data_IF_230648681332
#
_entry.id   IF_230648681332
#
_cell.length_a   1.000
_cell.length_b   1.000
_cell.length_c   1.000
_cell.angle_alpha   90.00
_cell.angle_beta   90.00
_cell.angle_gamma   90.00
#
_symmetry.space_group_name_H-M   'P 1'
#
loop_
_entity.id
_entity.type
_entity.pdbx_description
1 polymer ?
#
# COMPACT_ATOMS: atom_id res chain seq x y z
N UNK A 1 -12.85 -8.43 -20.58
CA UNK A 1 -11.85 -8.88 -21.04
C UNK A 1 -11.06 -8.93 -19.39
N UNK A 2 -10.97 -10.29 -18.89
CA UNK A 2 -10.56 -10.52 -17.29
C UNK A 2 -9.68 -11.94 -17.87
N UNK A 3 -7.95 -11.19 -17.80
CA UNK A 3 -7.40 -12.23 -17.87
C UNK A 3 -7.23 -13.84 -17.06
N UNK A 4 -7.76 -13.41 -15.74
CA UNK A 4 -7.25 -14.47 -14.80
C UNK A 4 -9.23 -15.73 -15.38
N UNK A 5 -10.04 -15.33 -15.96
CA UNK A 5 -10.85 -15.72 -16.29
C UNK A 5 -11.08 -16.23 -17.63
N UNK A 6 -9.66 -16.07 -18.90
CA UNK A 6 -9.26 -16.89 -20.00
C UNK A 6 -8.10 -17.79 -19.55
N UNK A 7 -7.07 -17.32 -18.68
CA UNK A 7 -6.34 -17.96 -18.47
C UNK A 7 -6.15 -19.10 -17.25
N UNK A 8 -7.11 -18.71 -16.27
CA UNK A 8 -7.35 -19.40 -15.09
C UNK A 8 -6.09 -19.51 -14.12
N UNK A 9 -5.18 -18.64 -14.21
CA UNK A 9 -3.27 -18.82 -13.96
C UNK A 9 -3.08 -17.75 -13.70
N UNK A 10 -2.83 -16.76 -12.52
CA UNK A 10 -2.10 -15.70 -12.25
C UNK A 10 -0.56 -15.60 -12.81
N UNK A 11 -0.16 -17.00 -12.43
CA UNK A 11 1.12 -17.27 -13.55
C UNK A 11 1.24 -17.14 -14.49
N UNK A 12 0.04 -17.30 -15.41
CA UNK A 12 0.31 -17.79 -17.10
C UNK A 12 1.27 -16.10 -17.21
N UNK A 13 2.60 -15.56 -18.55
CA UNK A 13 2.84 -15.13 -19.03
C UNK A 13 2.13 -13.39 -19.27
N UNK A 14 1.05 -13.77 -19.89
CA UNK A 14 0.18 -12.53 -20.37
C UNK A 14 -0.62 -12.03 -18.61
N UNK A 15 -0.60 -12.88 -17.84
CA UNK A 15 -1.37 -12.35 -16.57
C UNK A 15 0.25 -11.43 -16.18
N UNK A 16 1.11 -11.99 -15.64
CA UNK A 16 2.64 -11.33 -15.05
C UNK A 16 3.08 -9.95 -15.91
N UNK A 17 2.57 -10.08 -17.38
CA UNK A 17 3.31 -8.79 -18.31
C UNK A 17 1.83 -7.46 -17.97
N UNK A 18 0.96 -8.25 -18.40
CA UNK A 18 0.20 -7.20 -17.91
C UNK A 18 0.36 -6.55 -16.09
N UNK A 19 0.15 -7.32 -15.04
CA UNK A 19 0.21 -7.31 -14.31
C UNK A 19 1.64 -6.15 -13.46
N UNK A 20 2.49 -6.34 -14.15
CA UNK A 20 3.64 -5.59 -14.30
C UNK A 20 3.48 -4.33 -14.71
N UNK A 21 2.49 -3.70 -16.21
CA UNK A 21 2.25 -2.94 -16.70
C UNK A 21 1.01 -2.15 -15.64
N UNK A 22 0.32 -2.66 -15.28
CA UNK A 22 -0.58 -1.78 -13.85
C UNK A 22 0.03 -1.94 -12.72
N UNK A 23 1.65 -2.33 -12.59
CA UNK A 23 2.05 -1.72 -11.42
C UNK A 23 2.72 -0.43 -11.62
N UNK A 24 3.29 -0.55 -13.06
CA UNK A 24 3.93 0.93 -13.64
C UNK A 24 3.13 2.23 -13.54
N UNK A 25 1.74 1.84 -13.77
CA UNK A 25 0.67 2.51 -13.86
C UNK A 25 -0.01 3.02 -13.08
N UNK A 26 0.09 1.91 -11.70
CA UNK A 26 -0.03 2.45 -10.48
C UNK A 26 0.70 3.59 -9.42
N UNK A 27 2.35 3.38 -10.10
CA UNK A 27 3.03 4.13 -9.24
C UNK A 27 2.94 5.50 -10.35
N UNK A 28 2.80 5.99 -11.64
CA UNK A 28 2.81 6.62 -12.33
C UNK A 28 1.47 7.62 -11.76
N UNK A 29 0.83 6.86 -11.16
CA UNK A 29 -0.86 7.30 -10.68
C UNK A 29 -0.66 7.83 -9.18
N UNK A 30 0.56 7.15 -8.59
CA UNK A 30 0.52 7.55 -6.84
C UNK A 30 1.85 8.76 -6.84
N UNK A 31 2.30 9.03 -7.85
CA UNK A 31 3.60 10.19 -8.07
C UNK A 31 2.40 11.26 -8.44
N UNK A 32 2.03 11.06 -9.68
CA UNK A 32 0.60 11.93 -9.89
C UNK A 32 0.03 12.86 -8.93
N UNK A 33 -0.71 11.77 -8.07
CA UNK A 33 -1.89 12.38 -7.03
C UNK A 33 -1.19 12.77 -5.57
N UNK A 34 0.04 12.40 -5.66
CA UNK A 34 1.14 13.19 -4.24
C UNK A 34 1.55 14.40 -4.80
N UNK A 35 1.78 14.83 -5.76
CA UNK A 35 2.27 15.48 -6.33
C UNK A 35 0.77 16.64 -6.31
N UNK A 36 0.04 16.43 -6.70
CA UNK A 36 -1.10 17.44 -7.15
C UNK A 36 -1.92 17.58 -5.67
N UNK A 37 -1.47 17.02 -4.33
CA UNK A 37 -1.99 16.95 -3.06
C UNK A 37 -0.94 17.87 -2.41
N UNK A 38 0.33 17.47 -2.26
CA UNK A 38 1.54 18.59 -2.11
C UNK A 38 0.94 19.82 -2.40
N UNK A 39 0.57 20.42 -3.73
CA UNK A 39 0.55 21.22 -4.96
C UNK A 39 -0.74 22.23 -3.69
N UNK A 40 -1.44 21.53 -4.25
CA UNK A 40 -3.00 21.66 -3.45
C UNK A 40 -3.60 21.92 -1.52
N UNK A 41 -2.15 21.92 -1.05
CA UNK A 41 -2.10 21.65 0.38
C UNK A 41 -3.11 20.71 0.56
N UNK A 42 -3.44 19.44 0.53
CA UNK A 42 -4.36 18.58 0.80
C UNK A 42 -3.70 17.53 1.31
N UNK A 43 -3.65 17.21 2.31
CA UNK A 43 -2.63 15.87 3.22
C UNK A 43 -4.07 15.14 4.01
N UNK A 44 -4.61 14.33 3.60
CA UNK A 44 -5.31 13.55 3.77
C UNK A 44 -5.37 12.33 3.03
N UNK A 45 -5.84 11.03 3.91
CA UNK A 45 -6.25 9.57 2.72
C UNK A 45 -7.90 9.73 2.80
N UNK A 46 -7.98 9.43 1.63
CA UNK A 46 -9.86 9.43 1.24
C UNK A 46 -10.00 7.73 0.40
N UNK A 47 -10.74 7.33 1.26
CA UNK A 47 -11.06 5.86 0.24
C UNK A 47 -11.16 5.69 -1.28
N UNK A 48 -11.73 6.92 -1.97
CA UNK A 48 -11.20 7.45 -3.11
C UNK A 48 -9.77 7.04 -3.54
N UNK A 49 -9.00 7.51 -3.26
CA UNK A 49 -7.51 7.17 -3.37
C UNK A 49 -7.05 6.12 -3.55
N UNK A 50 -7.59 5.08 -2.23
CA UNK A 50 -7.23 3.38 -1.91
C UNK A 50 -7.88 2.80 -3.58
N UNK A 51 -9.04 2.87 -3.73
CA UNK A 51 -10.08 2.30 -4.32
C UNK A 51 -9.73 2.67 -6.11
N UNK A 52 -8.25 3.38 -6.49
CA UNK A 52 -8.30 4.39 -7.59
C UNK A 52 -6.65 3.27 -7.64
N UNK A 53 -5.99 3.14 -6.71
CA UNK A 53 -4.58 2.50 -6.46
C UNK A 53 -5.20 1.31 -6.68
N UNK A 54 -6.28 0.63 -6.01
CA UNK A 54 -6.49 -0.53 -6.79
C UNK A 54 -6.81 -1.02 -7.69
N UNK A 55 -7.68 -0.27 -8.54
CA UNK A 55 -7.88 0.22 -9.77
C UNK A 55 -7.14 -0.01 -10.58
N UNK A 56 -5.96 1.18 -10.86
CA UNK A 56 -4.83 0.66 -11.25
C UNK A 56 -3.98 -0.60 -11.65
N UNK A 57 -3.99 -0.89 -9.86
CA UNK A 57 -3.37 -2.53 -9.90
C UNK A 57 -3.66 -3.84 -10.75
N UNK A 58 -5.59 -4.04 -10.52
CA UNK A 58 -5.97 -4.80 -11.05
C UNK A 58 -7.01 -4.86 -12.48
N UNK A 59 -6.71 -3.35 -12.82
CA UNK A 59 -7.45 -3.71 -14.49
C UNK A 59 -7.16 -4.70 -14.96
N UNK A 60 -8.54 -5.21 -16.02
CA UNK A 60 -7.59 -6.40 -17.14
C UNK A 60 -7.57 -7.63 -15.99
N UNK A 61 -7.14 -7.89 -14.91
CA UNK A 61 -6.79 -8.90 -14.61
C UNK A 61 -7.49 -9.54 -13.72
N UNK A 62 -8.36 -9.09 -12.95
CA UNK A 62 -9.95 -9.60 -12.35
C UNK A 62 -10.71 -9.00 -12.45
N UNK A 63 -12.18 -8.86 -12.18
CA UNK A 63 -13.14 -8.26 -11.78
C UNK A 63 -13.49 -7.32 -10.84
N UNK A 64 -14.03 -6.32 -10.79
CA UNK A 64 -14.01 -5.87 -9.41
C UNK A 64 -13.21 -4.40 -8.99
N UNK A 65 -12.39 -4.33 -10.22
CA UNK A 65 -11.51 -3.38 -10.05
C UNK A 65 -11.38 -2.11 -9.15
N UNK A 66 -11.00 -1.51 -8.25
CA UNK A 66 -11.31 -0.64 -7.42
C UNK A 66 -12.65 -0.56 -6.73
N UNK A 67 -13.44 -1.66 -6.39
CA UNK A 67 -14.60 -2.08 -5.47
C UNK A 67 -14.34 -2.93 -4.56
N UNK A 68 -15.07 -2.71 -3.34
CA UNK A 68 -14.80 -3.56 -2.42
C UNK A 68 -15.36 -4.33 -3.02
N UNK A 69 -14.71 -6.20 -1.86
CA UNK A 69 -15.38 -7.16 -2.52
C UNK A 69 -16.87 -7.85 -2.48
N UNK A 70 -17.60 -8.18 -3.21
CA UNK A 70 -19.12 -8.45 -2.95
C UNK A 70 -18.80 -9.90 -2.23
N UNK A 71 -17.33 -10.63 -1.84
CA UNK A 71 -17.73 -12.21 -1.63
C UNK A 71 -16.97 -12.40 -0.62
N UNK A 72 -17.01 -13.61 -0.03
CA UNK A 72 -15.60 -13.60 1.64
C UNK A 72 -15.06 -14.21 0.45
N UNK A 73 -13.46 -14.21 0.76
CA UNK A 73 -11.79 -14.31 0.35
C UNK A 73 -10.99 -15.35 1.34
N UNK A 74 -10.27 -15.82 1.19
CA UNK A 74 -9.22 -16.22 2.13
C UNK A 74 -7.97 -15.99 2.09
N UNK A 75 -6.92 -15.88 2.33
CA UNK A 75 -5.60 -15.30 2.08
C UNK A 75 -4.30 -16.16 3.26
N UNK A 76 -4.70 -17.43 2.76
CA UNK A 76 -3.53 -18.17 3.60
C UNK A 76 -4.41 -19.09 4.44
N UNK A 77 -3.87 -18.93 5.93
CA UNK A 77 -4.94 -19.22 6.89
C UNK A 77 -5.72 -18.25 7.51
N UNK A 78 -5.35 -16.76 6.96
CA UNK A 78 -6.17 -15.67 7.73
C UNK A 78 -7.61 -15.55 6.92
N UNK A 79 -8.24 -15.53 7.82
CA UNK A 79 -9.55 -15.06 7.71
C UNK A 79 -10.17 -13.50 7.78
N UNK A 80 -10.00 -12.57 6.33
CA UNK A 80 -10.74 -11.03 6.76
C UNK A 80 -11.77 -11.37 7.18
N UNK A 81 -12.52 -10.14 7.93
CA UNK A 81 -13.39 -10.01 8.15
C UNK A 81 -14.54 -9.85 7.14
N UNK A 82 -15.80 -10.42 7.47
CA UNK A 82 -17.47 -10.37 6.86
C UNK A 82 -17.42 -9.44 5.58
N UNK A 83 -17.41 -9.69 4.52
CA UNK A 83 -17.59 -8.43 3.52
C UNK A 83 -18.52 -7.49 3.77
N UNK A 84 -19.37 -7.62 4.05
CA UNK A 84 -20.52 -7.06 4.27
C UNK A 84 -20.16 -5.64 5.09
N UNK A 85 -19.23 -5.94 6.03
CA UNK A 85 -18.67 -5.08 7.01
C UNK A 85 -17.54 -4.44 6.20
N UNK A 86 -17.13 -4.60 5.23
CA UNK A 86 -15.86 -3.97 4.37
C UNK A 86 -15.74 -2.77 4.72
N UNK A 87 -17.14 -2.02 4.45
CA UNK A 87 -17.19 -0.66 4.05
C UNK A 87 -17.07 -0.20 5.26
N UNK A 88 -17.74 -0.63 6.09
CA UNK A 88 -17.49 0.21 7.77
C UNK A 88 -16.10 0.13 8.07
N UNK A 89 -15.93 -0.98 7.92
CA UNK A 89 -13.95 -0.79 8.40
C UNK A 89 -13.45 -0.49 7.54
N UNK A 90 -13.07 0.12 6.55
CA UNK A 90 -13.05 0.65 5.61
C UNK A 90 -12.78 2.67 5.67
N UNK A 91 -14.30 2.86 5.98
CA UNK A 91 -14.75 4.04 6.85
C UNK A 91 -13.69 4.30 8.16
N UNK A 92 -13.78 3.78 8.87
CA UNK A 92 -13.41 3.91 10.25
C UNK A 92 -11.81 3.62 10.11
N UNK A 93 -11.31 3.20 9.36
CA UNK A 93 -9.81 2.93 8.82
C UNK A 93 -9.13 4.53 8.39
N UNK A 94 -10.07 5.37 7.24
CA UNK A 94 -9.66 6.38 6.90
C UNK A 94 -10.34 7.51 7.78
N UNK A 95 -10.81 7.17 8.54
CA UNK A 95 -10.67 8.28 9.93
C UNK A 95 -10.01 8.35 10.98
N UNK A 96 -9.57 6.77 11.01
CA UNK A 96 -8.52 6.72 11.88
C UNK A 96 -7.30 7.57 11.60
N UNK A 97 -6.64 7.29 10.78
CA UNK A 97 -5.46 7.42 9.75
C UNK A 97 -5.53 8.77 9.40
N UNK A 98 -6.88 9.46 9.26
CA UNK A 98 -6.70 11.28 9.45
C UNK A 98 -6.64 11.81 10.56
N UNK A 99 -7.18 11.41 11.69
CA UNK A 99 -7.48 11.84 12.70
C UNK A 99 -5.92 11.37 13.42
N UNK A 100 -5.37 10.78 13.20
CA UNK A 100 -4.05 10.53 13.71
C UNK A 100 -2.72 11.30 12.73
N UNK A 101 -3.19 11.71 11.49
CA UNK A 101 -1.81 12.27 10.33
C UNK A 101 -1.06 13.28 11.44
N UNK A 102 -1.05 13.59 12.17
CA UNK A 102 -0.08 15.36 12.90
C UNK A 102 -0.09 14.83 13.88
N UNK A 103 -0.33 13.40 14.83
CA UNK A 103 0.52 13.73 16.10
C UNK A 103 1.09 12.36 16.06
N UNK A 104 1.39 11.40 15.18
CA UNK A 104 1.83 10.27 14.61
C UNK A 104 2.56 10.21 14.27
N UNK A 105 4.28 9.41 14.22
CA UNK A 105 5.38 9.14 13.85
C UNK A 105 4.59 8.78 12.23
N UNK A 106 5.21 9.34 10.99
CA UNK A 106 4.74 9.10 9.98
C UNK A 106 5.34 7.72 9.32
N UNK A 107 6.40 6.63 10.05
CA UNK A 107 6.61 5.58 9.71
C UNK A 107 5.50 4.61 10.34
N UNK A 108 5.10 5.22 11.48
CA UNK A 108 4.35 4.32 12.77
C UNK A 108 3.01 4.68 12.04
N UNK A 109 2.11 5.59 11.08
CA UNK A 109 1.11 5.69 10.58
C UNK A 109 1.37 5.06 9.77
N UNK A 110 2.47 4.76 8.52
CA UNK A 110 2.51 3.94 7.50
C UNK A 110 2.49 2.73 7.71
N UNK A 111 3.14 2.39 8.29
CA UNK A 111 3.45 0.57 8.77
C UNK A 111 1.56 0.68 9.93
N UNK A 112 0.67 1.26 10.38
CA UNK A 112 -0.93 1.07 11.14
C UNK A 112 -1.41 0.68 9.47
N UNK A 113 -1.26 1.93 8.35
CA UNK A 113 -1.88 2.13 6.98
C UNK A 113 -1.44 0.76 6.78
N UNK A 114 -0.03 -0.23 6.26
CA UNK A 114 0.36 -1.35 6.19
C UNK A 114 -0.48 -2.51 6.13
N UNK A 115 -0.41 -2.09 7.49
CA UNK A 115 -0.94 -3.32 8.07
C UNK A 115 -2.68 -3.48 8.21
N UNK A 116 -3.44 -2.56 8.64
CA UNK A 116 -5.17 -2.38 8.43
C UNK A 116 -5.38 -2.76 6.83
N UNK A 117 -4.86 -2.08 6.23
CA UNK A 117 -5.34 -2.66 4.70
C UNK A 117 -5.62 -3.90 4.62
N UNK A 118 -4.26 -4.80 4.36
CA UNK A 118 -4.43 -6.30 4.77
C UNK A 118 -4.69 -6.99 5.72
N UNK A 119 -5.59 -6.41 6.53
CA UNK A 119 -6.31 -6.99 7.90
C UNK A 119 -7.49 -6.92 7.13
N UNK A 120 -7.89 -6.06 6.69
CA UNK A 120 -9.57 -5.54 6.46
C UNK A 120 -9.79 -6.43 4.66
N UNK A 121 -8.76 -6.65 4.12
CA UNK A 121 -8.96 -7.46 2.89
C UNK A 121 -9.81 -6.66 1.75
N UNK A 122 -9.74 -5.74 1.14
CA UNK A 122 -11.13 -4.93 1.40
C UNK A 122 -11.56 -5.48 -0.34
N UNK A 123 -10.35 -5.91 -1.33
CA UNK A 123 -10.63 -6.19 -2.62
C UNK A 123 -10.60 -7.45 -2.56
N UNK A 124 -11.14 -8.09 -4.04
CA UNK A 124 -10.98 -9.44 -4.53
C UNK A 124 -9.96 -9.89 -4.80
N UNK A 125 -8.83 -8.83 -5.16
CA UNK A 125 -7.23 -9.30 -5.46
C UNK A 125 -6.64 -7.83 -5.51
N UNK A 126 -5.37 -7.46 -5.39
CA UNK A 126 -4.25 -6.64 -5.34
C UNK A 126 -4.01 -5.58 -4.21
N UNK A 127 -4.88 -6.00 -2.67
CA UNK A 127 -4.56 -5.95 -1.54
C UNK A 127 -3.08 -5.71 -1.44
N UNK A 128 -1.95 -6.62 -1.23
CA UNK A 128 -0.52 -6.51 -0.59
C UNK A 128 -0.25 -4.56 -1.85
N UNK A 129 -0.41 -5.20 -3.21
CA UNK A 129 -0.07 -3.99 -4.00
C UNK A 129 -0.78 -2.76 -3.74
N UNK A 130 -1.81 -2.43 -3.72
CA UNK A 130 -2.61 -1.55 -2.87
C UNK A 130 -2.34 -1.17 -1.32
N UNK A 131 -2.00 -2.35 -0.37
CA UNK A 131 -1.05 -1.23 0.94
C UNK A 131 0.12 -0.90 1.11
N UNK A 132 0.79 -1.52 0.20
CA UNK A 132 2.28 -0.88 0.00
C UNK A 132 2.04 0.45 -1.05
N UNK A 133 1.13 0.77 -2.01
CA UNK A 133 0.75 1.39 -2.56
C UNK A 133 0.83 3.40 -1.37
N UNK A 134 -0.55 2.79 -1.12
CA UNK A 134 -0.99 3.38 -0.17
C UNK A 134 -0.07 3.70 0.97
N UNK A 135 0.33 3.31 1.79
CA UNK A 135 1.62 3.36 2.63
C UNK A 135 2.39 4.05 2.28
N UNK A 136 2.68 3.76 1.21
CA UNK A 136 4.12 4.72 0.32
C UNK A 136 2.94 6.48 0.28
N UNK A 137 2.23 6.24 -0.33
CA UNK A 137 1.28 7.41 -0.84
C UNK A 137 1.26 8.33 1.10
N UNK A 138 0.76 7.68 2.26
CA UNK A 138 0.89 8.41 3.80
C UNK A 138 2.46 9.10 3.67
N UNK A 139 3.10 8.08 3.76
CA UNK A 139 4.44 8.30 3.95
C UNK A 139 5.02 9.78 3.36
N UNK A 140 5.42 10.10 1.96
CA UNK A 140 5.27 10.79 0.93
C UNK A 140 4.56 12.36 1.81
N UNK A 141 3.06 11.91 1.42
CA UNK A 141 2.71 13.20 1.88
C UNK A 141 3.02 13.95 3.28
N UNK A 142 3.70 13.00 4.20
CA UNK A 142 3.87 13.21 5.39
C UNK A 142 5.38 13.68 5.60
N UNK A 143 6.36 13.50 4.49
CA UNK A 143 7.48 13.90 3.96
C UNK A 143 7.56 15.43 3.32
N UNK A 144 6.48 15.49 2.91
CA UNK A 144 6.02 16.75 1.96
C UNK A 144 5.95 16.63 0.35
N UNK A 145 6.43 15.65 0.22
CA UNK A 145 6.58 14.77 -0.97
C UNK A 145 7.30 13.75 -1.49
N UNK A 146 7.37 13.28 -3.04
CA UNK A 146 7.44 11.65 -3.36
C UNK A 146 9.42 12.13 -2.90
N UNK A 147 9.47 11.10 -1.80
CA UNK A 147 11.00 10.67 -1.57
C UNK A 147 11.88 10.27 -2.48
N UNK A 148 13.35 10.70 -1.95
CA UNK A 148 14.25 10.07 -2.87
C UNK A 148 14.39 9.17 -3.31
N UNK A 149 15.68 8.32 -4.17
CA UNK A 149 15.99 6.86 -4.07
C UNK A 149 15.84 6.50 -5.34
N UNK A 150 16.17 5.50 -5.99
CA UNK A 150 16.57 4.42 -7.16
C UNK A 150 15.13 3.70 -6.84
N UNK A 151 15.62 2.45 -5.70
CA UNK A 151 14.40 2.00 -5.27
C UNK A 151 13.16 2.46 -4.09
N UNK A 152 11.79 2.27 -4.44
CA UNK A 152 10.81 3.00 -3.77
C UNK A 152 10.79 1.98 -2.49
N UNK A 153 10.29 1.95 -1.58
CA UNK A 153 9.29 1.60 -0.32
C UNK A 153 8.52 0.25 -0.98
N UNK A 154 7.96 0.52 -1.82
CA UNK A 154 7.02 -0.40 -2.04
C UNK A 154 7.67 -1.89 -2.74
N UNK A 155 8.19 -1.14 -3.60
CA UNK A 155 9.76 -2.22 -4.18
C UNK A 155 10.32 -2.63 -3.01
N UNK A 156 10.81 -1.84 -2.08
CA UNK A 156 11.79 -2.48 -1.10
C UNK A 156 11.47 -3.80 -0.57
N UNK A 157 9.24 -3.39 0.44
CA UNK A 157 8.83 -4.55 0.92
C UNK A 157 8.57 -5.43 0.34
N UNK A 158 8.23 -5.15 -1.16
CA UNK A 158 8.18 -6.75 -1.70
C UNK A 158 9.01 -7.34 -2.21
N UNK A 159 10.78 -7.07 -2.07
CA UNK A 159 11.49 -7.77 -2.18
C UNK A 159 11.80 -8.04 -0.76
N UNK A 160 11.51 -7.58 0.14
CA UNK A 160 11.75 -8.44 1.38
C UNK A 160 10.52 -9.18 2.05
N UNK A 161 9.88 -9.85 0.96
CA UNK A 161 8.30 -10.31 1.10
C UNK A 161 8.05 -11.57 2.50
N UNK A 162 9.40 -12.04 3.18
CA UNK A 162 9.43 -13.01 4.09
C UNK A 162 9.46 -12.11 5.15
N UNK A 163 10.05 -10.97 5.34
CA UNK A 163 10.12 -10.33 6.65
C UNK A 163 9.17 -9.50 7.05
N UNK A 164 8.26 -8.74 5.58
CA UNK A 164 6.98 -8.36 5.64
C UNK A 164 5.72 -9.31 6.04
N UNK A 165 5.75 -10.41 5.83
CA UNK A 165 4.69 -11.38 6.25
C UNK A 165 4.88 -11.91 7.29
N UNK A 166 6.11 -12.28 7.84
CA UNK A 166 6.52 -12.21 9.90
C UNK A 166 6.02 -11.27 10.49
N UNK A 167 6.06 -9.91 9.49
CA UNK A 167 5.84 -8.75 11.04
C UNK A 167 4.28 -8.54 10.85
N UNK A 168 3.47 -9.16 9.59
CA UNK A 168 2.74 -8.73 9.59
C UNK A 168 1.28 -9.36 10.49
N UNK A 169 2.07 -11.11 10.65
CA UNK A 169 1.60 -12.08 11.50
C UNK A 169 1.69 -11.63 13.06
N UNK A 170 3.04 -11.06 13.44
CA UNK A 170 3.16 -10.40 14.64
C UNK A 170 2.21 -9.23 15.24
N UNK A 171 2.16 -8.28 14.45
CA UNK A 171 1.35 -7.11 14.15
C UNK A 171 -0.27 -7.80 14.56
N UNK A 172 -0.92 -8.63 14.03
CA UNK A 172 -2.06 -9.87 13.73
C UNK A 172 -2.28 -10.45 15.19
N UNK A 173 -0.85 -11.04 15.57
CA UNK A 173 -1.31 -12.27 16.47
C UNK A 173 -0.85 -11.03 18.01
N UNK A 174 -0.61 -10.12 17.96
CA UNK A 174 -0.75 -8.93 19.20
C UNK A 174 -2.21 -7.90 19.15
N UNK A 175 -2.55 -7.88 18.21
CA UNK A 175 -3.84 -7.39 18.16
C UNK A 175 -5.00 -8.48 18.59
N UNK A 176 -4.65 -9.69 18.59
CA UNK A 176 -5.90 -10.42 18.47
C UNK A 176 -5.76 -10.96 20.33
N UNK A 177 -4.40 -10.30 20.58
CA UNK A 177 -4.01 -11.10 22.07
C UNK A 177 -4.59 -9.45 22.92
N UNK A 178 -5.14 -8.32 22.45
CA UNK A 178 -5.56 -7.02 22.82
C UNK A 178 -4.12 -6.21 23.45
N UNK A 179 -2.96 -6.62 22.96
CA UNK A 179 -1.56 -5.88 23.20
C UNK A 179 -0.96 -5.36 21.90
N UNK A 180 -2.03 -4.33 21.17
CA UNK A 180 -1.76 -4.46 19.73
C UNK A 180 -0.71 -3.52 19.79
N UNK A 181 0.44 -4.08 19.19
CA UNK A 181 2.03 -3.96 19.04
C UNK A 181 2.46 -4.07 17.28
N UNK A 182 2.54 -2.60 17.18
CA UNK A 182 3.17 -2.32 15.23
C UNK A 182 4.58 -2.13 15.55
N UNK A 183 5.51 -2.46 16.51
CA UNK A 183 7.09 -2.27 16.25
C UNK A 183 7.45 -3.41 15.16
N UNK A 184 7.43 -3.96 14.89
CA UNK A 184 7.82 -5.57 14.08
C UNK A 184 7.61 -4.48 12.20
N UNK A 185 6.51 -4.38 12.43
CA UNK A 185 6.21 -3.35 11.12
C UNK A 185 7.20 -2.01 10.86
N UNK A 186 7.10 -1.26 12.20
CA UNK A 186 7.20 -0.12 12.06
C UNK A 186 8.99 -0.65 11.79
N UNK A 187 10.05 -1.35 12.80
CA UNK A 187 11.60 -1.12 12.34
C UNK A 187 11.63 -2.05 10.96
N UNK A 188 10.70 -2.38 10.48
CA UNK A 188 11.02 -3.01 9.12
C UNK A 188 11.02 -1.68 7.82
N UNK A 189 9.92 -0.79 8.55
CA UNK A 189 9.62 0.02 7.42
C UNK A 189 10.47 1.23 7.46
N UNK A 190 11.14 1.70 8.83
CA UNK A 190 12.28 2.50 9.06
C UNK A 190 13.64 1.74 8.54
N UNK A 191 13.92 0.62 8.60
CA UNK A 191 15.28 0.09 8.06
C UNK A 191 14.76 0.62 6.15
N UNK A 192 13.97 0.19 5.63
CA UNK A 192 13.77 0.33 4.31
C UNK A 192 13.83 1.46 3.49
N UNK A 193 12.66 2.54 4.64
CA UNK A 193 13.15 3.89 3.72
C UNK A 193 14.46 4.66 4.20
N UNK A 194 15.33 4.18 5.09
CA UNK A 194 16.96 4.49 5.59
C UNK A 194 17.04 3.72 3.87
N UNK A 195 17.14 2.78 3.39
CA UNK A 195 18.10 2.57 2.53
C UNK A 195 17.26 3.49 1.01
N UNK A 196 16.02 3.36 1.17
CA UNK A 196 15.53 4.05 0.01
C UNK A 196 16.40 5.84 -0.09
N UNK A 197 16.01 6.02 0.78
CA UNK A 197 16.99 7.65 1.12
C UNK A 197 18.20 7.44 0.64
N UNK A 198 19.13 6.60 1.22
CA UNK A 198 20.74 6.31 1.48
C UNK A 198 21.03 6.21 -0.12
N UNK A 199 19.74 5.28 -1.43
CA UNK A 199 19.96 5.24 -2.79
C UNK A 199 20.04 6.22 -3.69
N UNK A 200 19.63 7.64 -2.95
CA UNK A 200 19.47 8.80 -3.87
C UNK A 200 20.49 9.40 -4.11
N UNK A 201 20.78 9.95 -5.69
CA UNK A 201 22.08 10.54 -6.38
C UNK A 201 22.29 11.81 -5.37
N UNK A 202 23.88 11.16 -5.34
CA UNK A 202 24.14 12.51 -4.59
C UNK A 202 24.07 14.28 -5.76
N UNK A 203 23.23 14.92 -5.16
CA UNK A 203 23.63 16.38 -6.33
C UNK A 203 25.15 16.53 -6.74
N UNK A 204 24.76 16.52 -7.73
CA UNK A 204 26.21 16.98 -8.58
C UNK A 204 26.03 18.68 -7.98
N UNK A 205 27.49 19.62 -7.66
CA UNK A 205 27.24 20.95 -7.57
C UNK A 205 26.99 21.63 -9.00
N UNK A 206 25.91 22.20 -8.86
CA UNK A 206 26.29 23.23 -10.17
C UNK A 206 26.77 23.59 -10.69
N UNK A 207 27.10 23.86 -12.22
CA UNK A 207 28.48 23.79 -12.73
C UNK A 207 29.19 25.36 -12.30
N UNK A 208 29.96 25.67 -11.95
CA UNK A 208 30.72 26.74 -12.04
C UNK A 208 30.38 27.71 -13.32
N UNK A 209 29.71 28.78 -13.44
CA UNK A 209 29.36 29.80 -14.68
C UNK A 209 30.83 30.28 -14.48
#
# INVERSE_FOLDING_TARGET
MILFELMGSEEHPLYQELEMSNGNRQYDFLRSIISAAIKADKIFLSTHVIKALNFQAITCLHTNAGEFRPCAVTVGDYQPPAFYRVQAYMDDFVNEVNSKWRITDPIALAAFVLWRLNYIHPFINGNGRTARAVCYFVLCLSAGGWLPGTTILPELIRREREAYVVALREVDASFHAGAFDLKPLHQLLEMLVQEQLSSAPSESPPPEA
#
